data_IF_447032829415
#
_entry.id   IF_447032829415
#
_cell.length_a   1.000
_cell.length_b   1.000
_cell.length_c   1.000
_cell.angle_alpha   90.00
_cell.angle_beta   90.00
_cell.angle_gamma   90.00
#
_symmetry.space_group_name_H-M   'P 1'
#
loop_
_entity.id
_entity.type
_entity.pdbx_description
1 polymer ?
#
# COMPACT_ATOMS: atom_id res chain seq x y z
N UNK A 1 -4.38 11.74 29.59
CA UNK A 1 -5.64 11.99 28.47
C UNK A 1 -5.24 12.15 27.34
N UNK A 2 -4.43 13.04 26.65
CA UNK A 2 -4.04 13.28 25.73
C UNK A 2 -3.54 12.16 24.55
N UNK A 3 -2.81 11.17 25.34
CA UNK A 3 -2.11 9.91 24.71
C UNK A 3 -3.05 8.61 24.41
N UNK A 4 -4.21 8.91 24.84
CA UNK A 4 -5.14 8.12 24.43
C UNK A 4 -6.23 8.14 23.44
N UNK A 5 -6.65 9.91 23.27
CA UNK A 5 -6.90 10.76 22.11
C UNK A 5 -5.92 10.24 20.99
N UNK A 6 -4.56 10.30 21.25
CA UNK A 6 -4.12 10.08 19.68
C UNK A 6 -3.96 8.26 19.32
N UNK A 7 -4.51 7.29 20.04
CA UNK A 7 -4.36 5.94 20.19
C UNK A 7 -5.73 6.10 19.18
N UNK A 8 -6.57 6.28 19.84
CA UNK A 8 -8.08 5.92 19.53
C UNK A 8 -9.09 7.15 18.59
N UNK A 9 -8.13 7.84 18.01
CA UNK A 9 -8.68 9.26 17.18
C UNK A 9 -9.80 8.88 15.82
N UNK A 10 -8.72 7.64 15.10
CA UNK A 10 -10.13 7.36 14.04
C UNK A 10 -10.68 6.67 14.68
N UNK A 11 -11.02 5.65 15.62
CA UNK A 11 -12.34 4.94 16.41
C UNK A 11 -13.24 6.24 16.83
N UNK A 12 -12.81 7.15 17.33
CA UNK A 12 -13.25 8.04 17.98
C UNK A 12 -14.63 9.08 16.63
N UNK A 13 -13.28 9.41 15.28
CA UNK A 13 -14.19 9.90 14.28
C UNK A 13 -15.42 8.82 13.86
N UNK A 14 -14.79 7.89 13.92
CA UNK A 14 -16.06 6.51 13.13
C UNK A 14 -16.92 6.54 14.19
N UNK A 15 -16.71 6.52 15.13
CA UNK A 15 -18.26 6.62 16.78
C UNK A 15 -18.67 7.87 15.88
N UNK A 16 -18.18 9.06 15.98
CA UNK A 16 -19.13 10.16 15.96
C UNK A 16 -19.38 10.09 14.17
N UNK A 17 -19.17 9.86 13.20
CA UNK A 17 -19.67 9.50 11.97
C UNK A 17 -21.02 8.41 12.17
N UNK A 18 -21.14 7.23 12.64
CA UNK A 18 -21.74 6.19 12.88
C UNK A 18 -22.90 6.82 13.85
N UNK A 19 -22.94 7.68 15.30
CA UNK A 19 -23.68 8.47 16.23
C UNK A 19 -24.72 9.09 15.29
N UNK A 20 -23.97 10.31 14.24
CA UNK A 20 -24.42 10.67 13.20
C UNK A 20 -25.67 10.56 12.35
N UNK A 21 -25.06 9.45 11.66
CA UNK A 21 -25.71 8.51 10.88
C UNK A 21 -27.34 7.73 11.61
N UNK A 22 -27.05 7.35 12.84
CA UNK A 22 -28.00 6.84 13.83
C UNK A 22 -29.00 8.17 14.09
N UNK A 23 -28.56 9.32 14.43
CA UNK A 23 -29.25 10.27 14.65
C UNK A 23 -30.49 10.94 14.10
N UNK A 24 -30.11 10.91 12.30
CA UNK A 24 -30.99 11.36 11.55
C UNK A 24 -31.05 12.92 11.35
N UNK A 25 -29.68 13.69 12.22
CA UNK A 25 -29.99 15.06 12.31
C UNK A 25 -29.15 15.12 11.02
N UNK A 26 -28.54 14.42 10.52
CA UNK A 26 -27.53 15.22 8.57
C UNK A 26 -28.67 14.26 7.92
N UNK A 27 -29.43 14.93 6.64
CA UNK A 27 -29.89 13.54 5.58
C UNK A 27 -28.80 13.65 4.98
N UNK A 28 -29.04 12.17 4.04
CA UNK A 28 -27.93 11.73 3.37
C UNK A 28 -26.33 11.59 3.75
N UNK A 29 -26.54 11.10 5.23
CA UNK A 29 -24.90 11.62 5.42
C UNK A 29 -23.97 10.36 5.07
N UNK A 30 -24.27 9.16 4.81
CA UNK A 30 -24.38 7.77 3.68
C UNK A 30 -23.41 8.45 2.49
N UNK A 31 -23.94 9.61 1.87
CA UNK A 31 -23.62 10.10 0.64
C UNK A 31 -22.24 10.76 1.01
N UNK A 32 -22.11 11.69 1.68
CA UNK A 32 -21.10 12.67 2.31
C UNK A 32 -20.17 11.49 2.72
N UNK A 33 -20.06 10.41 3.78
CA UNK A 33 -19.65 9.63 4.21
C UNK A 33 -18.97 8.78 2.86
N UNK A 34 -19.30 8.49 1.80
CA UNK A 34 -18.89 7.66 0.40
C UNK A 34 -18.24 9.07 -0.38
N UNK A 35 -18.65 9.84 -0.68
CA UNK A 35 -17.82 11.08 -1.42
C UNK A 35 -16.85 11.35 -0.36
N UNK A 36 -16.06 11.35 0.71
CA UNK A 36 -15.07 11.85 1.47
C UNK A 36 -14.33 10.26 1.01
N UNK A 37 -14.43 8.80 1.30
CA UNK A 37 -14.12 8.08 0.76
C UNK A 37 -14.04 7.68 -0.87
N UNK A 38 -13.92 8.20 -1.59
CA UNK A 38 -13.74 9.01 -2.92
C UNK A 38 -12.81 9.67 -3.17
N UNK A 39 -13.44 10.88 -2.25
CA UNK A 39 -11.53 11.86 -2.20
C UNK A 39 -10.91 11.49 -2.28
N UNK A 40 -10.64 10.46 -0.78
CA UNK A 40 -9.60 9.72 -0.13
C UNK A 40 -8.37 8.77 -1.29
N UNK A 41 -9.53 8.11 -1.53
CA UNK A 41 -9.33 6.98 -3.17
C UNK A 41 -8.40 8.17 -4.00
N UNK A 42 -9.03 8.77 -4.78
CA UNK A 42 -9.19 9.89 -5.43
C UNK A 42 -7.18 9.98 -5.31
N UNK A 43 -6.95 10.96 -4.18
CA UNK A 43 -5.95 11.45 -3.59
C UNK A 43 -4.88 10.76 -2.98
N UNK A 44 -4.87 9.04 -3.32
CA UNK A 44 -4.09 7.98 -2.89
C UNK A 44 -3.70 7.88 -4.32
N UNK A 45 -4.53 7.64 -5.45
CA UNK A 45 -4.32 7.43 -6.88
C UNK A 45 -3.40 8.74 -7.46
N UNK A 46 -3.53 10.07 -7.10
CA UNK A 46 -2.79 10.98 -7.40
C UNK A 46 -1.13 11.17 -6.69
N UNK A 47 -1.38 10.86 -5.52
CA UNK A 47 0.07 10.69 -4.94
C UNK A 47 1.15 9.46 -5.37
N UNK A 48 0.35 8.64 -5.81
CA UNK A 48 1.06 7.68 -6.68
C UNK A 48 1.43 7.80 -8.39
N UNK A 49 0.61 8.62 -8.47
CA UNK A 49 0.75 9.25 -10.29
C UNK A 49 1.94 9.87 -9.95
N UNK A 50 2.28 10.85 -9.01
CA UNK A 50 2.87 11.80 -8.73
C UNK A 50 4.51 11.20 -7.98
N UNK A 51 4.27 10.23 -7.09
CA UNK A 51 5.72 9.58 -7.08
C UNK A 51 6.45 8.32 -7.38
N UNK A 52 5.68 8.00 -8.27
CA UNK A 52 6.29 6.66 -9.51
C UNK A 52 7.38 7.24 -10.36
N UNK A 53 7.76 8.60 -10.53
CA UNK A 53 8.88 9.26 -10.79
C UNK A 53 10.03 9.22 -9.72
N UNK A 54 10.00 9.15 -8.10
CA UNK A 54 10.97 8.89 -7.44
C UNK A 54 11.21 7.69 -7.94
N UNK A 55 10.68 6.51 -7.61
CA UNK A 55 11.35 5.31 -7.58
C UNK A 55 12.47 4.68 -9.01
N UNK A 56 12.34 5.68 -10.03
CA UNK A 56 13.54 5.48 -11.07
C UNK A 56 14.19 6.08 -10.61
N UNK A 57 15.05 6.69 -9.59
CA UNK A 57 16.35 6.73 -8.82
C UNK A 57 16.84 5.69 -8.90
N UNK A 58 17.76 4.89 -9.22
CA UNK A 58 18.72 3.46 -8.91
C UNK A 58 18.96 3.18 -7.88
N UNK A 59 18.73 4.21 -7.05
CA UNK A 59 19.27 3.55 -5.56
C UNK A 59 18.18 3.34 -4.71
N UNK A 60 16.79 3.27 -5.10
CA UNK A 60 15.65 2.38 -4.51
C UNK A 60 15.33 1.26 -5.84
N UNK A 61 15.42 0.07 -5.18
CA UNK A 61 13.97 -1.07 -5.36
C UNK A 61 13.00 -1.54 -4.92
N UNK A 62 12.21 -1.42 -5.43
CA UNK A 62 10.72 -1.66 -5.09
C UNK A 62 10.73 -3.66 -4.73
N UNK A 63 9.95 -3.46 -3.90
CA UNK A 63 9.95 -4.92 -3.62
C UNK A 63 8.38 -5.51 -3.55
N UNK A 64 8.00 -6.76 -4.20
CA UNK A 64 6.73 -7.52 -4.08
C UNK A 64 6.74 -8.42 -2.79
N UNK A 65 5.57 -7.99 -2.31
CA UNK A 65 4.75 -9.02 -1.25
C UNK A 65 3.89 -9.67 -1.69
N UNK A 66 3.43 -10.76 -1.00
CA UNK A 66 2.55 -11.73 -1.04
C UNK A 66 1.11 -11.03 -0.84
N UNK A 67 0.87 -9.74 0.45
CA UNK A 67 -0.05 -9.09 0.44
C UNK A 67 -0.21 -7.68 -0.73
N UNK A 68 0.40 -7.29 -1.50
CA UNK A 68 0.69 -6.85 -2.11
C UNK A 68 -0.76 -7.34 -3.65
N UNK A 69 -0.28 -8.56 -4.08
CA UNK A 69 -1.25 -9.57 -4.86
C UNK A 69 -2.45 -9.27 -4.19
N UNK A 70 -2.58 -9.63 -3.05
CA UNK A 70 -4.27 -9.41 -2.31
C UNK A 70 -4.95 -8.01 -2.18
N UNK A 71 -4.09 -6.87 -1.49
CA UNK A 71 -4.81 -5.96 -1.87
C UNK A 71 -5.26 -5.37 -2.90
N UNK A 72 -4.70 -5.89 -4.28
CA UNK A 72 -4.82 -5.54 -5.91
C UNK A 72 -5.78 -6.04 -5.86
N UNK A 73 -6.23 -7.82 -5.67
CA UNK A 73 -7.39 -8.46 -6.15
C UNK A 73 -8.50 -7.93 -4.97
N UNK A 74 -8.50 -7.50 -3.85
CA UNK A 74 -9.36 -6.93 -3.06
C UNK A 74 -9.80 -5.55 -4.00
N UNK A 75 -9.26 -4.97 -3.62
CA UNK A 75 -9.67 -3.19 -4.76
C UNK A 75 -10.61 -3.97 -6.02
N UNK A 76 -9.92 -5.08 -7.11
CA UNK A 76 -10.90 -4.98 -7.95
C UNK A 76 -12.35 -5.71 -8.21
N UNK A 77 -12.41 -6.79 -7.26
CA UNK A 77 -13.78 -7.47 -6.42
C UNK A 77 -14.33 -6.10 -6.09
N UNK A 78 -13.87 -4.99 -4.86
CA UNK A 78 -14.93 -4.81 -4.79
C UNK A 78 -14.82 -3.35 -5.22
N UNK A 79 -14.31 -2.92 -6.45
CA UNK A 79 -14.90 -1.89 -7.44
C UNK A 79 -15.85 -3.03 -8.19
N UNK A 80 -15.54 -3.83 -8.57
CA UNK A 80 -16.54 -4.53 -9.45
C UNK A 80 -17.77 -4.78 -9.08
N UNK A 81 -18.05 -5.16 -7.38
CA UNK A 81 -19.01 -5.08 -6.54
C UNK A 81 -19.80 -4.01 -6.47
N UNK A 82 -18.71 -2.76 -6.12
CA UNK A 82 -19.66 -1.28 -6.22
C UNK A 82 -20.28 -0.97 -7.35
N UNK A 83 -19.80 -1.04 -8.38
CA UNK A 83 -20.49 -0.68 -9.63
C UNK A 83 -21.95 -1.58 -9.96
N UNK A 84 -21.37 -3.18 -10.25
CA UNK A 84 -22.63 -3.88 -10.48
C UNK A 84 -23.94 -3.76 -9.42
N UNK A 85 -23.27 -3.55 -8.24
CA UNK A 85 -24.61 -3.18 -6.98
C UNK A 85 -25.30 -1.85 -7.45
N UNK A 86 -24.29 -0.91 -7.69
CA UNK A 86 -24.98 0.45 -7.51
C UNK A 86 -25.64 0.62 -8.91
N UNK A 87 -25.25 -0.57 -9.95
CA UNK A 87 -26.27 -0.21 -11.42
C UNK A 87 -27.74 -0.78 -11.04
N UNK A 88 -27.98 -2.11 -9.82
CA UNK A 88 -28.85 -2.73 -9.83
C UNK A 88 -29.54 -1.78 -9.00
N UNK A 89 -29.28 -1.12 -7.97
CA UNK A 89 -29.34 0.17 -6.62
C UNK A 89 -30.32 1.25 -7.67
N UNK A 90 -29.80 1.45 -8.96
CA UNK A 90 -30.36 2.94 -9.72
C UNK A 90 -31.13 2.48 -10.33
N UNK A 91 -31.49 0.92 -11.06
CA UNK A 91 -32.85 0.66 -11.75
C UNK A 91 -33.40 0.24 -10.82
N UNK A 92 -33.86 -0.24 -9.54
CA UNK A 92 -35.04 -0.39 -8.02
C UNK A 92 -34.62 0.25 -7.27
N UNK A 93 -34.35 1.95 -7.31
CA UNK A 93 -34.36 2.45 -6.00
C UNK A 93 -34.16 3.70 -6.55
N UNK A 94 -35.48 4.37 -6.61
CA UNK A 94 -35.57 5.87 -7.27
C UNK A 94 -34.95 7.06 -6.53
N UNK A 95 -35.19 6.51 -4.92
CA UNK A 95 -34.83 7.91 -4.25
C UNK A 95 -33.11 8.01 -3.37
N UNK A 96 -32.65 6.67 -4.08
CA UNK A 96 -31.13 6.51 -3.81
C UNK A 96 -30.32 6.91 -5.23
N UNK A 97 -30.77 7.20 -6.05
CA UNK A 97 -29.89 7.72 -7.33
C UNK A 97 -28.41 8.42 -7.27
N UNK A 98 -28.30 9.43 -5.99
CA UNK A 98 -27.22 9.96 -5.64
C UNK A 98 -26.48 9.42 -4.93
N UNK A 99 -26.77 8.63 -4.23
CA UNK A 99 -25.88 7.37 -3.07
C UNK A 99 -25.44 6.24 -4.24
N UNK A 100 -26.26 5.80 -5.25
CA UNK A 100 -25.10 4.51 -6.14
C UNK A 100 -24.58 5.61 -6.70
N UNK A 101 -24.97 6.40 -7.82
CA UNK A 101 -24.50 7.38 -8.62
C UNK A 101 -22.40 7.74 -7.78
N UNK A 102 -22.78 8.18 -6.37
CA UNK A 102 -21.47 7.92 -6.14
C UNK A 102 -20.72 6.78 -5.75
N UNK A 103 -21.37 5.62 -5.56
CA UNK A 103 -20.82 4.01 -5.74
C UNK A 103 -19.91 3.97 -6.68
N UNK A 104 -20.73 4.63 -7.68
CA UNK A 104 -20.28 4.11 -9.24
C UNK A 104 -18.77 4.84 -9.36
N UNK A 105 -18.67 5.71 -8.63
CA UNK A 105 -17.17 6.80 -8.88
C UNK A 105 -16.47 6.17 -8.03
N UNK A 106 -17.16 5.82 -6.73
CA UNK A 106 -15.80 4.77 -5.75
C UNK A 106 -15.45 3.55 -6.26
N UNK A 107 -16.91 2.74 -6.91
CA UNK A 107 -15.86 1.65 -8.02
C UNK A 107 -14.69 1.60 -9.11
N UNK A 108 -15.23 2.62 -9.94
CA UNK A 108 -13.88 3.11 -10.82
C UNK A 108 -12.77 3.26 -9.97
N UNK A 109 -12.94 4.61 -9.04
CA UNK A 109 -11.72 4.47 -8.59
C UNK A 109 -10.85 3.27 -8.07
N UNK A 110 -11.77 2.35 -7.23
CA UNK A 110 -11.38 1.11 -6.94
C UNK A 110 -10.83 0.60 -8.08
N UNK A 111 -10.88 0.10 -9.29
CA UNK A 111 -10.48 -0.41 -10.25
C UNK A 111 -9.43 0.40 -10.63
N UNK A 112 -9.41 1.55 -10.63
CA UNK A 112 -8.43 2.64 -11.10
C UNK A 112 -7.14 1.92 -10.03
N UNK A 113 -7.43 2.60 -8.58
CA UNK A 113 -6.47 1.54 -7.94
C UNK A 113 -5.60 0.51 -8.22
N UNK A 114 -6.91 -0.07 -8.12
CA UNK A 114 -6.05 -1.89 -8.26
C UNK A 114 -5.08 -1.94 -9.67
N UNK A 115 -4.78 -1.30 -10.83
CA UNK A 115 -4.45 -1.34 -11.93
C UNK A 115 -3.32 -0.39 -11.53
N UNK A 116 -2.84 0.46 -10.66
CA UNK A 116 -1.87 1.44 -9.66
C UNK A 116 -1.57 0.84 -8.96
N UNK A 117 -1.59 -0.34 -8.45
CA UNK A 117 -0.94 -0.86 -7.13
C UNK A 117 0.19 -0.89 -7.26
N UNK A 118 0.91 -0.61 -6.52
CA UNK A 118 2.63 -0.58 -5.99
C UNK A 118 2.97 -1.75 -5.16
N UNK A 119 4.03 -1.80 -5.01
CA UNK A 119 5.06 -2.83 -3.76
C UNK A 119 4.69 -1.71 -2.65
N UNK A 120 4.51 -2.40 -1.59
CA UNK A 120 4.14 -1.96 -0.47
C UNK A 120 5.43 -1.65 0.31
N UNK A 121 6.51 -2.76 -0.42
CA UNK A 121 7.99 -2.89 0.25
C UNK A 121 8.89 -2.08 -0.60
N UNK A 122 9.95 -1.34 0.02
CA UNK A 122 10.99 -1.22 -0.59
C UNK A 122 12.35 -0.70 -0.07
N UNK A 123 13.78 -1.25 -0.78
CA UNK A 123 14.97 -0.68 -0.39
C UNK A 123 15.35 0.22 -1.14
N UNK A 124 15.98 0.99 0.28
CA UNK A 124 16.79 2.03 -0.64
C UNK A 124 18.08 2.72 -0.04
N UNK A 125 18.93 3.09 -0.79
CA UNK A 125 20.31 3.12 -0.25
C UNK A 125 21.01 4.46 -0.18
N UNK A 126 21.11 5.36 0.67
CA UNK A 126 21.64 6.66 0.65
C UNK A 126 22.61 6.67 1.70
N UNK A 127 22.85 7.50 1.43
CA UNK A 127 24.66 7.75 1.87
C UNK A 127 25.00 6.83 3.17
N UNK A 128 25.74 5.60 1.94
CA UNK A 128 25.97 4.30 2.56
C UNK A 128 25.56 3.59 3.48
N UNK A 129 24.25 3.77 3.32
CA UNK A 129 22.97 2.68 4.54
C UNK A 129 22.12 2.04 3.96
N UNK A 130 21.73 0.67 3.77
CA UNK A 130 20.39 0.05 3.24
C UNK A 130 19.16 0.71 3.95
N UNK A 131 18.11 1.42 3.79
CA UNK A 131 16.78 1.58 4.67
C UNK A 131 16.01 0.64 4.23
N UNK A 132 15.27 -0.31 4.80
CA UNK A 132 13.95 -0.66 4.23
C UNK A 132 13.32 -0.81 5.91
N UNK A 133 11.80 -1.25 5.60
CA UNK A 133 10.65 -1.60 6.66
C UNK A 133 11.12 -0.68 7.39
N UNK A 134 9.87 0.53 7.79
CA UNK A 134 10.05 1.23 9.01
C UNK A 134 11.63 2.18 9.71
N UNK A 135 11.82 2.54 8.78
CA UNK A 135 13.24 3.19 9.34
C UNK A 135 14.55 2.32 9.80
N UNK A 136 14.95 0.81 9.38
CA UNK A 136 15.58 -0.02 9.77
C UNK A 136 16.74 0.37 8.51
N UNK A 137 17.31 1.24 9.49
CA UNK A 137 18.50 1.41 8.73
C UNK A 137 19.95 1.09 9.39
N UNK A 138 20.51 -0.07 8.11
CA UNK A 138 21.77 -0.87 7.89
C UNK A 138 23.14 -0.10 6.91
N UNK A 139 24.09 -0.20 8.20
CA UNK A 139 25.13 0.15 7.60
C UNK A 139 26.00 -0.75 6.46
N UNK A 140 25.87 -0.53 5.29
CA UNK A 140 26.19 -1.26 4.02
C UNK A 140 27.53 -1.84 4.47
N UNK A 141 28.43 -1.04 4.60
CA UNK A 141 29.75 -2.16 4.81
C UNK A 141 29.54 -3.26 6.66
N UNK A 142 28.69 -3.26 7.28
CA UNK A 142 28.24 -3.95 8.33
C UNK A 142 27.65 -5.30 7.69
N UNK A 143 27.23 -5.41 6.42
CA UNK A 143 26.92 -6.87 5.61
C UNK A 143 27.77 -7.45 5.84
N UNK A 144 27.70 -8.77 5.69
CA UNK A 144 29.21 -10.03 4.99
C UNK A 144 28.37 -10.87 4.07
N UNK A 145 26.83 -11.37 4.46
CA UNK A 145 26.59 -11.91 3.01
C UNK A 145 25.03 -11.88 2.85
N UNK A 146 24.40 -11.85 1.58
CA UNK A 146 22.93 -11.61 1.40
C UNK A 146 22.54 -12.85 0.87
N UNK A 147 21.51 -13.36 1.99
CA UNK A 147 20.51 -14.60 1.51
C UNK A 147 19.38 -14.21 0.66
N UNK A 148 19.36 -14.60 -0.63
CA UNK A 148 17.98 -14.42 -1.18
C UNK A 148 17.01 -15.86 -1.32
N UNK A 149 15.83 -16.08 -1.47
CA UNK A 149 14.78 -16.32 -1.68
C UNK A 149 13.58 -15.90 -2.37
N UNK A 150 12.68 -17.09 -2.76
CA UNK A 150 11.15 -16.23 -3.09
C UNK A 150 10.51 -15.54 -2.22
N UNK A 151 11.07 -16.02 -1.14
CA UNK A 151 9.80 -15.19 -0.04
C UNK A 151 10.67 -14.23 0.94
N UNK A 152 12.12 -14.38 0.79
CA UNK A 152 12.52 -13.48 1.91
C UNK A 152 13.94 -13.02 1.24
N UNK A 153 14.72 -11.47 1.87
CA UNK A 153 16.18 -11.45 2.06
C UNK A 153 16.69 -11.34 3.47
N UNK A 154 17.78 -12.40 3.87
CA UNK A 154 18.60 -12.10 4.59
C UNK A 154 19.85 -11.48 4.82
N UNK A 155 19.96 -10.01 5.28
CA UNK A 155 21.31 -9.73 5.48
C UNK A 155 21.76 -9.83 6.92
N UNK A 156 22.83 -10.62 6.70
CA UNK A 156 23.82 -11.79 7.87
C UNK A 156 24.69 -10.43 7.75
N UNK A 157 24.98 -10.25 9.06
CA UNK A 157 25.73 -8.91 9.26
C UNK A 157 27.46 -9.91 9.99
N UNK A 158 28.23 -8.66 10.25
CA UNK A 158 29.31 -9.08 10.63
C UNK A 158 29.44 -9.47 11.83
N UNK A 159 28.77 -8.75 12.42
CA UNK A 159 28.76 -9.05 14.02
C UNK A 159 27.84 -10.51 14.14
N UNK A 160 27.29 -11.36 13.61
CA UNK A 160 26.16 -12.68 13.79
C UNK A 160 24.90 -12.21 13.69
N UNK A 161 24.72 -10.40 13.89
CA UNK A 161 23.38 -10.59 13.51
C UNK A 161 22.26 -10.34 12.58
N UNK A 162 21.41 -10.61 12.49
CA UNK A 162 20.71 -10.80 10.92
C UNK A 162 19.32 -9.97 10.87
N UNK A 163 19.06 -9.31 9.90
CA UNK A 163 17.76 -8.87 9.26
C UNK A 163 17.61 -9.18 8.43
N UNK A 164 16.27 -9.58 8.46
CA UNK A 164 15.14 -9.94 7.37
C UNK A 164 14.33 -8.96 6.65
N UNK A 165 14.20 -9.50 5.41
CA UNK A 165 12.67 -8.86 5.13
C UNK A 165 11.90 -10.23 4.17
N UNK A 166 10.79 -9.89 4.98
CA UNK A 166 10.03 -11.69 4.55
C UNK A 166 8.82 -11.34 3.92
N UNK A 167 7.93 -12.99 3.57
CA UNK A 167 6.89 -12.48 3.07
C UNK A 167 6.58 -11.61 1.70
N UNK A 168 7.92 -11.95 0.82
CA UNK A 168 8.07 -11.36 -0.90
C UNK A 168 7.31 -12.51 -1.19
N UNK A 169 7.14 -11.78 -2.90
CA UNK A 169 6.69 -12.54 -3.97
C UNK A 169 7.21 -12.61 -5.12
N UNK A 170 8.78 -13.01 -4.43
CA UNK A 170 9.56 -12.98 -6.11
C UNK A 170 9.71 -14.12 -6.76
N UNK A 171 9.30 -13.39 -8.20
CA UNK A 171 10.19 -15.04 -9.03
C UNK A 171 11.63 -15.07 -9.30
N UNK A 172 11.93 -16.02 -10.18
CA UNK A 172 13.32 -15.76 -10.65
C UNK A 172 14.24 -14.47 -11.48
N UNK A 173 13.03 -14.14 -12.15
CA UNK A 173 13.67 -12.41 -12.80
C UNK A 173 13.84 -11.47 -12.01
N UNK A 174 12.86 -11.24 -11.32
CA UNK A 174 12.78 -10.26 -9.91
C UNK A 174 14.23 -10.76 -8.74
N UNK A 175 14.51 -11.98 -8.82
CA UNK A 175 15.45 -12.43 -8.09
C UNK A 175 16.78 -11.79 -8.50
N UNK A 176 16.73 -11.84 -9.52
CA UNK A 176 18.26 -11.70 -10.61
C UNK A 176 18.36 -10.07 -10.90
N UNK A 177 17.16 -9.55 -10.83
CA UNK A 177 17.15 -7.95 -10.83
C UNK A 177 17.47 -7.02 -9.49
N UNK A 178 17.22 -8.18 -8.14
CA UNK A 178 17.63 -7.47 -6.82
C UNK A 178 18.78 -8.32 -6.67
N UNK A 179 19.86 -9.55 -7.48
CA UNK A 179 20.93 -9.37 -7.05
C UNK A 179 21.58 -8.32 -7.87
N UNK A 180 21.60 -8.06 -8.81
CA UNK A 180 21.87 -6.84 -9.78
C UNK A 180 21.24 -5.39 -8.91
N UNK A 181 20.90 -5.55 -8.18
CA UNK A 181 20.84 -4.15 -7.67
C UNK A 181 22.13 -3.59 -6.47
N UNK A 182 21.99 -5.02 -5.48
CA UNK A 182 23.16 -4.83 -4.80
C UNK A 182 23.89 -5.76 -5.64
N UNK A 183 24.86 -5.88 -6.53
CA UNK A 183 26.04 -5.86 -7.25
C UNK A 183 26.37 -4.31 -7.71
N UNK A 184 25.50 -3.62 -7.80
CA UNK A 184 25.49 -2.36 -8.22
C UNK A 184 26.15 -1.40 -6.98
N UNK A 185 25.36 -1.97 -5.40
CA UNK A 185 26.13 -0.71 -4.86
C UNK A 185 26.65 -1.48 -3.47
N UNK A 186 26.95 -2.52 -3.63
CA UNK A 186 27.72 -3.24 -2.70
C UNK A 186 29.22 -4.83 -3.11
N UNK A 187 30.31 -3.94 -2.99
CA UNK A 187 31.50 -4.39 -3.98
C UNK A 187 31.65 -5.52 -2.61
N UNK A 188 32.08 -6.81 -3.52
CA UNK A 188 32.23 -8.09 -2.76
C UNK A 188 31.53 -8.25 -1.97
N UNK A 189 30.97 -8.66 -1.69
CA UNK A 189 29.87 -9.63 -0.90
C UNK A 189 29.07 -10.75 -1.69
N UNK A 190 28.86 -11.85 -0.97
CA UNK A 190 28.30 -13.10 -1.47
C UNK A 190 27.08 -12.87 -1.66
N UNK A 191 26.42 -12.94 -2.79
CA UNK A 191 25.28 -12.57 -2.67
C UNK A 191 24.67 -14.30 -3.20
N UNK A 192 23.90 -14.90 -2.52
CA UNK A 192 22.93 -16.69 -2.49
C UNK A 192 22.06 -16.86 -3.18
#
# INVERSE_FOLDING_TARGET
>A
MMTIIKKYYLEIIFGIIFLVYFSGIIENVEIYGIGLGALSIAYGIYDKIKNRNKVKSGNILSLKTNNDQYRKTSKLILGIIAIIGSVIGILYMDSEKAFFTILIILGFLLLISSLLSENSSFIEIVNGKLRYENNTDLALNNISSINLTESEIVFNQVNNSNSRISFLDNDQDRIEQIKEFFRKHINEIKIE
#
